data_IF_467973977514
#
_entry.id   IF_467973977514
#
_cell.length_a   1.000
_cell.length_b   1.000
_cell.length_c   1.000
_cell.angle_alpha   90.00
_cell.angle_beta   90.00
_cell.angle_gamma   90.00
#
_symmetry.space_group_name_H-M   'P 1'
#
loop_
_entity.id
_entity.type
_entity.pdbx_description
1 polymer ?
#
# COMPACT_ATOMS: atom_id res chain seq x y z
N UNK A 1 11.00 19.61 17.57
CA UNK A 1 11.72 17.97 17.45
C UNK A 1 12.37 17.42 15.96
N UNK A 2 13.87 17.77 15.98
CA UNK A 2 14.63 17.35 14.54
C UNK A 2 13.71 17.05 13.91
N UNK A 3 13.84 17.00 12.39
CA UNK A 3 13.68 16.11 10.93
C UNK A 3 12.06 15.94 11.12
N UNK A 4 11.41 16.88 12.25
CA UNK A 4 9.84 16.87 12.26
C UNK A 4 9.10 18.49 11.87
N UNK A 5 9.43 19.33 12.94
CA UNK A 5 8.94 20.72 12.82
C UNK A 5 9.20 21.20 11.64
N UNK A 6 10.48 21.21 11.20
CA UNK A 6 10.83 22.06 10.18
C UNK A 6 10.00 21.62 9.04
N UNK A 7 9.54 19.99 8.54
CA UNK A 7 9.11 19.99 7.44
C UNK A 7 7.10 20.13 7.90
N UNK A 8 6.87 20.71 9.00
CA UNK A 8 5.72 20.88 9.25
C UNK A 8 5.11 22.61 9.66
N UNK A 9 6.04 23.31 8.64
CA UNK A 9 6.65 24.93 9.24
C UNK A 9 5.44 25.34 7.98
N UNK A 10 4.41 26.20 8.56
CA UNK A 10 3.40 26.80 8.01
C UNK A 10 3.92 27.58 7.34
N UNK A 11 4.78 28.34 7.54
CA UNK A 11 5.48 29.71 6.02
C UNK A 11 6.15 28.72 5.41
N UNK A 12 6.56 27.73 5.37
CA UNK A 12 7.45 26.91 4.17
C UNK A 12 6.38 26.43 3.57
N UNK A 13 5.66 25.77 3.69
CA UNK A 13 4.36 25.49 3.11
C UNK A 13 3.54 26.40 2.39
N UNK A 14 3.54 27.53 2.35
CA UNK A 14 2.36 28.60 1.77
C UNK A 14 3.44 29.34 1.03
N UNK A 15 4.85 29.12 1.44
CA UNK A 15 5.94 29.75 0.19
C UNK A 15 5.99 28.57 -1.02
N UNK A 16 6.22 27.81 -0.75
CA UNK A 16 6.09 26.14 -1.47
C UNK A 16 4.85 26.26 -2.64
N UNK A 17 3.89 26.87 -2.28
CA UNK A 17 2.19 26.67 -2.45
C UNK A 17 2.57 27.72 -3.42
N UNK A 18 2.58 28.79 -3.08
CA UNK A 18 2.78 30.14 -3.77
C UNK A 18 3.89 30.07 -5.02
N UNK A 19 4.89 29.25 -4.72
CA UNK A 19 5.76 28.94 -6.39
C UNK A 19 5.17 28.42 -6.96
N UNK A 20 4.36 27.01 -6.58
CA UNK A 20 3.68 26.12 -7.25
C UNK A 20 2.93 27.27 -8.43
N UNK A 21 1.91 27.65 -8.01
CA UNK A 21 1.06 28.63 -8.43
C UNK A 21 1.55 29.39 -9.71
N UNK A 22 2.97 29.81 -9.12
CA UNK A 22 3.50 31.03 -9.79
C UNK A 22 4.19 30.23 -11.63
N UNK A 23 4.32 29.04 -11.39
CA UNK A 23 5.11 27.79 -12.15
C UNK A 23 3.99 27.26 -13.04
N UNK A 24 2.90 26.95 -12.59
CA UNK A 24 2.24 25.92 -13.09
C UNK A 24 1.26 26.80 -14.43
N UNK A 25 1.41 26.50 -15.85
CA UNK A 25 1.17 27.44 -16.64
C UNK A 25 0.10 26.51 -17.63
N UNK A 26 -0.56 25.16 -17.00
CA UNK A 26 -1.40 24.59 -17.53
C UNK A 26 -2.10 23.75 -16.47
N UNK A 27 -2.94 22.77 -16.93
CA UNK A 27 -3.39 21.60 -15.77
C UNK A 27 -2.47 20.41 -15.93
N UNK A 28 -2.60 19.98 -14.60
CA UNK A 28 -1.47 18.77 -14.27
C UNK A 28 -2.08 17.55 -13.30
N UNK A 29 -1.86 16.36 -13.61
CA UNK A 29 -2.91 15.32 -12.40
C UNK A 29 -1.67 14.80 -12.37
N UNK A 30 -1.18 14.77 -10.97
CA UNK A 30 -0.47 14.26 -9.98
C UNK A 30 -0.72 12.75 -9.21
N UNK A 31 0.03 12.01 -9.29
CA UNK A 31 -0.27 10.60 -7.87
C UNK A 31 0.30 10.62 -7.30
N UNK A 32 -0.25 10.77 -6.10
CA UNK A 32 1.00 9.84 -4.83
C UNK A 32 0.89 8.37 -4.89
N UNK A 33 1.89 7.72 -5.00
CA UNK A 33 1.68 5.85 -4.45
C UNK A 33 1.93 5.55 -3.23
N UNK A 34 1.09 6.37 -2.39
CA UNK A 34 1.66 5.94 -0.82
C UNK A 34 0.62 6.31 0.06
N UNK A 35 -0.74 5.01 0.73
CA UNK A 35 -1.19 5.88 1.60
C UNK A 35 -1.00 6.53 2.88
N UNK A 36 0.70 6.79 3.60
CA UNK A 36 1.06 7.76 4.37
C UNK A 36 0.96 9.03 3.71
N UNK A 37 1.16 9.70 2.28
CA UNK A 37 1.19 10.50 1.45
C UNK A 37 -0.35 10.73 1.41
N UNK A 38 -1.15 10.28 1.09
CA UNK A 38 -2.46 10.44 1.10
C UNK A 38 -2.73 10.46 2.44
N UNK A 39 -2.88 10.09 3.69
CA UNK A 39 -3.06 10.54 5.03
C UNK A 39 -2.66 12.02 5.47
N UNK A 40 -1.29 12.48 4.92
CA UNK A 40 -0.91 14.16 5.06
C UNK A 40 -1.65 14.76 4.30
N UNK A 41 -2.04 14.54 2.47
CA UNK A 41 -2.47 15.38 1.98
C UNK A 41 -3.77 15.81 2.49
N UNK A 42 -4.52 14.87 2.98
CA UNK A 42 -5.71 15.11 3.65
C UNK A 42 -5.97 15.88 4.86
N UNK A 43 -4.88 15.44 5.93
CA UNK A 43 -5.29 15.88 7.59
C UNK A 43 -4.67 17.31 7.28
N UNK A 44 -4.14 17.63 6.52
CA UNK A 44 -3.28 18.69 6.68
C UNK A 44 -3.97 20.06 5.11
N UNK A 45 -4.40 19.28 4.72
CA UNK A 45 -5.46 20.16 3.27
C UNK A 45 -5.02 20.42 2.18
N UNK A 46 -3.61 20.26 1.84
CA UNK A 46 -2.33 20.16 1.32
C UNK A 46 -3.06 20.65 -0.28
N UNK A 47 -3.71 19.60 -0.83
CA UNK A 47 -4.70 19.28 -2.37
C UNK A 47 -5.16 20.54 -2.14
N UNK A 48 -5.91 21.48 -1.32
CA UNK A 48 -6.58 22.58 -1.17
C UNK A 48 -5.79 24.12 -1.28
N UNK A 49 -3.83 23.92 -0.79
CA UNK A 49 -3.11 25.00 -1.07
C UNK A 49 -2.47 24.98 -2.18
N UNK A 50 -2.97 24.07 -3.32
CA UNK A 50 -2.62 23.91 -4.37
C UNK A 50 -3.62 24.70 -5.47
N UNK A 51 -2.94 25.03 -6.73
CA UNK A 51 -3.90 25.84 -7.77
C UNK A 51 -4.83 24.78 -8.27
N UNK A 52 -5.99 25.52 -8.67
CA UNK A 52 -7.06 24.57 -9.59
C UNK A 52 -6.59 23.98 -10.90
N UNK A 53 -5.26 24.90 -11.01
CA UNK A 53 -4.46 23.42 -12.21
C UNK A 53 -3.99 22.45 -11.87
N UNK A 54 -3.61 22.13 -10.34
CA UNK A 54 -2.78 20.62 -10.33
C UNK A 54 -3.89 20.36 -9.81
N UNK A 55 -4.16 18.66 -10.09
CA UNK A 55 -4.95 17.98 -9.22
C UNK A 55 -4.05 16.44 -8.85
N UNK A 56 -4.56 16.70 -7.38
CA UNK A 56 -3.75 15.29 -6.88
C UNK A 56 -4.99 14.12 -6.84
N UNK A 57 -4.08 12.92 -6.95
CA UNK A 57 -4.94 11.93 -7.00
C UNK A 57 -4.16 10.97 -6.30
N UNK A 58 -4.96 9.44 -6.47
CA UNK A 58 -4.31 8.63 -5.07
C UNK A 58 -4.35 7.22 -5.83
N UNK A 59 -2.76 7.00 -5.61
CA UNK A 59 -2.70 5.96 -6.10
C UNK A 59 -2.73 4.22 -5.47
N UNK A 60 -2.72 2.78 -5.71
CA UNK A 60 -2.79 1.96 -4.90
C UNK A 60 -1.47 1.67 -4.24
N UNK A 61 -1.16 2.78 -3.55
CA UNK A 61 -0.34 2.67 -2.41
C UNK A 61 -0.64 2.45 -0.27
N UNK A 62 -1.78 1.23 -0.61
CA UNK A 62 -2.05 1.42 0.75
C UNK A 62 -1.95 -0.30 0.83
N UNK A 63 -1.17 -1.31 1.06
CA UNK A 63 -1.51 -2.94 1.28
C UNK A 63 -2.72 -3.21 1.84
N UNK A 64 -3.40 -2.83 2.61
CA UNK A 64 -4.52 -3.20 2.88
C UNK A 64 -4.98 -3.31 1.82
N UNK A 65 -5.66 -1.84 1.08
CA UNK A 65 -6.45 -1.26 0.52
C UNK A 65 -5.86 -2.56 -1.38
N UNK A 66 -5.28 -3.07 -1.36
CA UNK A 66 -4.74 -3.74 -2.77
C UNK A 66 -4.70 -5.21 -2.39
N UNK A 67 -4.88 -5.44 -1.25
CA UNK A 67 -5.00 -7.79 -0.92
C UNK A 67 -5.68 -7.73 -1.60
N UNK A 68 -6.26 -8.75 -2.19
CA UNK A 68 -7.32 -9.64 -3.47
C UNK A 68 -8.08 -9.80 -2.29
N UNK A 69 -9.62 -9.73 -2.53
CA UNK A 69 -10.19 -10.51 -1.93
C UNK A 69 -10.67 -12.08 -1.49
N UNK A 70 -10.14 -12.59 -3.02
CA UNK A 70 -10.00 -14.19 -2.58
C UNK A 70 -8.63 -14.45 -1.44
N UNK A 71 -7.84 -13.34 -1.26
CA UNK A 71 -6.44 -13.26 -0.40
C UNK A 71 -6.80 -13.72 1.49
N UNK A 72 -8.10 -12.28 1.19
CA UNK A 72 -8.80 -12.22 2.97
C UNK A 72 -10.22 -13.61 2.85
N UNK A 73 -10.88 -13.99 1.72
CA UNK A 73 -11.33 -15.22 1.93
C UNK A 73 -10.52 -16.87 2.62
N UNK A 74 -9.33 -16.43 1.59
CA UNK A 74 -8.71 -17.77 2.55
C UNK A 74 -8.04 -17.24 4.20
N UNK A 75 -7.94 -16.02 4.44
CA UNK A 75 -7.44 -15.99 5.31
C UNK A 75 -8.83 -16.67 6.41
N UNK A 76 -9.87 -16.42 6.01
CA UNK A 76 -10.83 -16.25 6.57
C UNK A 76 -11.54 -18.08 7.16
N UNK A 77 -11.05 -18.62 5.90
CA UNK A 77 -11.23 -20.03 5.79
C UNK A 77 -9.97 -20.37 6.80
N UNK A 78 -8.95 -19.82 7.04
CA UNK A 78 -7.76 -20.61 7.54
C UNK A 78 -8.45 -20.20 9.34
N UNK A 79 -8.90 -19.57 9.47
CA UNK A 79 -9.22 -18.69 10.68
C UNK A 79 -10.15 -19.85 11.09
N UNK A 80 -10.89 -20.23 10.64
CA UNK A 80 -12.78 -21.22 10.99
C UNK A 80 -11.85 -22.77 11.26
N UNK A 81 -10.29 -22.62 10.79
CA UNK A 81 -10.30 -24.56 11.06
C UNK A 81 -9.67 -24.29 12.63
N UNK A 82 -10.17 -25.45 13.55
CA UNK A 82 -10.06 -25.41 14.79
C UNK A 82 -8.89 -25.78 15.29
N UNK A 83 -7.52 -26.44 14.34
CA UNK A 83 -6.15 -26.26 14.33
C UNK A 83 -5.52 -25.23 14.26
N UNK A 84 -5.74 -24.07 13.90
CA UNK A 84 -5.14 -22.93 13.36
C UNK A 84 -5.52 -21.97 14.44
N UNK A 85 -4.14 -20.90 14.16
CA UNK A 85 -4.23 -19.61 15.09
C UNK A 85 -3.59 -18.58 13.82
N UNK A 86 -4.57 -17.85 13.33
CA UNK A 86 -4.46 -16.80 12.60
C UNK A 86 -3.58 -15.65 13.27
N UNK A 87 -2.64 -15.37 12.52
CA UNK A 87 -2.21 -13.80 12.91
C UNK A 87 -2.05 -12.87 11.78
N UNK A 88 -2.47 -11.53 12.16
CA UNK A 88 -2.69 -10.66 11.29
C UNK A 88 -2.10 -9.12 11.87
N UNK A 89 -1.61 -8.46 10.77
CA UNK A 89 -1.94 -7.04 11.42
C UNK A 89 -3.33 -6.21 11.55
N UNK A 90 -3.72 -5.49 12.54
CA UNK A 90 -5.04 -4.99 13.33
C UNK A 90 -6.13 -4.71 11.77
N UNK A 91 -5.41 -4.10 11.11
CA UNK A 91 -6.44 -3.16 9.88
C UNK A 91 -7.17 -4.55 9.09
N UNK A 92 -6.24 -5.58 8.77
CA UNK A 92 -6.99 -6.71 7.87
C UNK A 92 -8.09 -7.18 8.60
N UNK A 93 -7.93 -7.13 10.25
CA UNK A 93 -9.26 -8.08 10.68
C UNK A 93 -11.00 -7.25 9.86
N UNK A 94 -10.78 -6.04 10.12
CA UNK A 94 -12.16 -5.40 9.10
C UNK A 94 -12.04 -5.51 8.03
N UNK A 95 -11.28 -5.57 7.21
CA UNK A 95 -11.11 -6.09 5.56
C UNK A 95 -12.38 -7.13 5.12
N UNK A 96 -13.51 -6.58 4.80
CA UNK A 96 -14.87 -7.35 4.27
C UNK A 96 -13.86 -8.28 3.00
N UNK A 97 -13.81 -9.25 3.33
CA UNK A 97 -13.85 -10.84 2.38
C UNK A 97 -15.34 -10.83 1.35
N UNK A 98 -15.80 -11.81 0.67
CA UNK A 98 -16.99 -11.81 0.03
C UNK A 98 -18.16 -11.93 1.06
N UNK A 99 -17.86 -12.81 1.86
CA UNK A 99 -19.34 -13.39 2.88
C UNK A 99 -19.17 -12.65 4.56
N UNK A 100 -17.89 -12.57 4.89
CA UNK A 100 -17.55 -12.07 6.52
C UNK A 100 -16.19 -11.65 6.56
N UNK A 101 -15.60 -11.16 7.80
CA UNK A 101 -14.49 -10.41 8.13
C UNK A 101 -13.72 -11.59 9.19
N UNK A 102 -12.88 -11.16 9.14
CA UNK A 102 -11.71 -12.03 10.23
C UNK A 102 -11.85 -11.65 11.89
N UNK A 103 -12.79 -10.24 12.60
CA UNK A 103 -13.35 -10.19 12.98
C UNK A 103 -14.55 -10.46 13.30
N UNK A 104 -15.29 -10.66 12.53
CA UNK A 104 -16.95 -12.33 12.62
C UNK A 104 -16.33 -13.23 12.96
N UNK A 105 -15.03 -13.67 12.15
CA UNK A 105 -14.67 -15.03 12.06
C UNK A 105 -14.37 -15.61 13.69
N UNK A 106 -13.54 -14.08 14.32
CA UNK A 106 -12.97 -14.14 16.08
C UNK A 106 -14.39 -14.05 16.40
N UNK A 107 -15.54 -12.94 16.22
CA UNK A 107 -16.83 -13.48 17.25
C UNK A 107 -17.14 -15.13 17.36
N UNK A 108 -16.77 -15.57 16.41
CA UNK A 108 -17.93 -16.97 16.24
C UNK A 108 -16.67 -18.32 16.52
N UNK A 109 -15.30 -17.59 17.53
CA UNK A 109 -15.00 -18.72 18.33
C UNK A 109 -13.15 -19.11 17.29
N UNK A 110 -13.18 -18.36 16.18
CA UNK A 110 -11.78 -18.72 15.40
C UNK A 110 -10.51 -18.17 16.09
N UNK A 111 -9.40 -18.39 16.64
CA UNK A 111 -8.55 -17.73 17.39
C UNK A 111 -7.35 -17.12 16.17
N UNK A 112 -8.29 -16.01 16.09
CA UNK A 112 -7.43 -14.61 15.45
C UNK A 112 -6.57 -13.77 16.48
N UNK A 113 -5.55 -13.71 15.99
CA UNK A 113 -4.71 -13.11 16.92
C UNK A 113 -3.89 -11.56 16.37
N UNK A 114 -3.62 -10.50 16.62
CA UNK A 114 -3.17 -8.98 16.09
C UNK A 114 -1.75 -9.19 16.36
N UNK A 115 -0.71 -9.98 15.49
CA UNK A 115 0.28 -8.55 15.29
C UNK A 115 1.36 -7.63 14.97
N UNK A 116 2.26 -7.23 16.33
CA UNK A 116 2.66 -5.58 15.12
C UNK A 116 3.86 -6.29 15.19
N UNK A 117 4.66 -6.94 14.29
CA UNK A 117 5.72 -7.78 13.91
C UNK A 117 5.62 -9.32 13.61
N UNK A 118 6.01 -9.24 12.29
CA UNK A 118 5.69 -10.72 11.50
C UNK A 118 6.62 -11.65 12.62
N UNK A 119 7.40 -11.43 13.26
CA UNK A 119 8.30 -12.08 14.66
C UNK A 119 7.55 -12.51 15.67
N UNK A 120 6.34 -11.87 15.92
CA UNK A 120 5.37 -12.12 16.67
C UNK A 120 4.83 -13.51 16.27
N UNK A 121 4.57 -13.56 15.35
CA UNK A 121 3.45 -14.62 14.81
C UNK A 121 4.47 -15.81 14.84
N UNK A 122 6.28 -15.94 14.72
CA UNK A 122 7.39 -16.98 15.06
C UNK A 122 7.20 -17.04 17.09
N UNK A 123 6.71 -16.37 17.11
CA UNK A 123 7.30 -16.61 19.08
C UNK A 123 5.65 -17.19 19.38
N UNK A 124 4.09 -17.05 18.51
CA UNK A 124 3.20 -17.59 18.77
C UNK A 124 3.60 -18.99 18.65
N UNK A 125 3.59 -19.13 17.27
CA UNK A 125 4.25 -20.94 17.01
C UNK A 125 5.12 -21.54 17.97
N UNK A 126 6.32 -20.73 18.38
CA UNK A 126 7.01 -21.12 19.16
C UNK A 126 6.14 -22.13 20.15
N UNK A 127 5.43 -21.02 21.08
CA UNK A 127 4.64 -21.44 22.00
C UNK A 127 3.42 -22.02 22.55
N UNK A 128 2.87 -22.40 20.92
CA UNK A 128 1.87 -23.27 20.84
C UNK A 128 1.89 -24.55 20.03
N UNK A 129 2.77 -25.40 19.71
CA UNK A 129 3.72 -26.22 19.29
C UNK A 129 2.78 -27.83 18.89
N UNK A 130 1.36 -27.49 19.32
CA UNK A 130 0.20 -28.07 18.67
C UNK A 130 -1.06 -27.44 17.80
N UNK A 131 -0.27 -26.72 17.47
CA UNK A 131 -1.77 -25.63 16.77
C UNK A 131 -0.95 -25.34 15.53
N UNK A 132 -1.14 -24.92 14.61
CA UNK A 132 -0.49 -24.63 13.28
C UNK A 132 -1.05 -23.18 12.96
N UNK A 133 -0.19 -22.60 13.19
CA UNK A 133 -0.03 -20.91 13.09
C UNK A 133 0.12 -20.37 11.89
N UNK A 134 -0.91 -19.57 11.42
CA UNK A 134 -0.70 -18.76 9.93
C UNK A 134 -0.55 -17.56 10.21
N UNK A 135 0.53 -16.99 9.47
CA UNK A 135 0.67 -15.64 9.43
C UNK A 135 0.02 -14.76 8.06
N UNK A 136 -0.86 -13.96 8.04
CA UNK A 136 -1.22 -13.28 7.03
C UNK A 136 -0.73 -12.07 6.55
N UNK A 137 0.68 -12.18 5.77
CA UNK A 137 1.82 -11.50 5.06
C UNK A 137 1.45 -10.94 3.68
N UNK A 138 0.48 -9.94 4.29
CA UNK A 138 0.41 -8.78 3.30
C UNK A 138 1.59 -7.19 3.61
N UNK A 139 1.57 -6.85 2.37
CA UNK A 139 2.26 -5.39 2.16
C UNK A 139 3.44 -5.15 1.34
N UNK A 140 3.56 -3.76 1.06
CA UNK A 140 4.80 -3.60 -0.37
C UNK A 140 6.09 -3.88 0.45
N UNK A 141 7.65 -3.84 -0.52
CA UNK A 141 9.13 -4.01 -0.06
C UNK A 141 9.31 -3.30 1.28
N UNK A 142 8.18 -2.38 1.73
CA UNK A 142 8.57 -2.06 3.20
C UNK A 142 8.85 -2.95 4.21
N UNK A 143 7.50 -3.58 4.05
CA UNK A 143 7.32 -5.08 5.37
C UNK A 143 7.81 -6.30 4.60
N UNK A 144 7.96 -6.49 3.63
CA UNK A 144 8.93 -7.58 3.08
C UNK A 144 9.67 -8.15 3.66
N UNK A 145 11.21 -7.36 3.88
CA UNK A 145 11.94 -7.44 5.02
C UNK A 145 11.79 -8.57 6.03
N UNK A 146 11.17 -7.99 6.80
CA UNK A 146 10.39 -8.60 8.20
C UNK A 146 10.02 -9.60 8.22
N UNK A 147 9.14 -9.51 6.90
CA UNK A 147 8.39 -11.10 6.78
C UNK A 147 9.53 -11.90 6.24
N UNK A 148 10.13 -11.35 5.13
CA UNK A 148 11.72 -12.76 4.75
C UNK A 148 12.24 -12.92 5.99
N UNK A 149 12.39 -12.28 7.05
CA UNK A 149 13.22 -12.78 8.80
C UNK A 149 11.80 -13.59 9.01
N UNK A 150 10.71 -13.30 9.22
CA UNK A 150 9.99 -14.03 10.13
C UNK A 150 10.24 -15.90 9.33
N UNK A 151 10.53 -16.22 8.24
CA UNK A 151 10.08 -16.90 7.49
C UNK A 151 11.81 -17.41 7.52
N UNK A 152 12.89 -16.78 7.95
CA UNK A 152 14.16 -17.06 7.41
C UNK A 152 14.25 -17.74 9.17
N UNK A 153 13.70 -17.19 10.11
CA UNK A 153 13.64 -17.47 11.43
C UNK A 153 13.18 -18.87 11.57
N UNK A 154 12.04 -18.79 11.69
CA UNK A 154 11.30 -19.67 11.73
C UNK A 154 12.03 -21.44 10.85
N UNK A 155 12.31 -20.73 9.76
CA UNK A 155 13.51 -22.06 9.19
C UNK A 155 14.85 -22.28 9.81
N UNK A 156 15.21 -21.49 10.67
CA UNK A 156 16.58 -21.68 11.17
C UNK A 156 16.22 -22.38 12.56
N UNK A 157 15.04 -22.36 13.30
CA UNK A 157 14.65 -22.90 13.99
C UNK A 157 13.80 -23.99 14.15
N UNK A 158 13.77 -24.36 12.69
CA UNK A 158 13.13 -25.68 12.77
C UNK A 158 11.56 -25.97 13.37
N UNK A 159 10.89 -24.72 13.05
CA UNK A 159 9.47 -24.58 13.48
C UNK A 159 8.54 -25.21 12.40
N UNK A 160 7.63 -25.93 12.53
CA UNK A 160 7.02 -27.16 11.61
C UNK A 160 5.69 -26.83 11.68
N UNK A 161 5.33 -25.68 12.80
CA UNK A 161 3.77 -25.31 12.46
C UNK A 161 3.43 -23.47 12.44
N UNK A 162 4.84 -23.50 11.90
CA UNK A 162 4.56 -21.99 11.48
C UNK A 162 4.37 -21.92 9.93
N UNK A 163 3.63 -21.24 8.88
CA UNK A 163 3.08 -20.56 7.81
C UNK A 163 2.69 -19.16 7.54
N UNK A 164 2.85 -18.89 6.68
CA UNK A 164 2.51 -17.86 5.72
C UNK A 164 1.93 -17.53 4.69
N UNK A 165 0.20 -17.06 4.87
CA UNK A 165 -0.37 -16.58 3.57
C UNK A 165 -0.05 -15.45 3.10
N UNK A 166 1.22 -15.66 2.11
CA UNK A 166 2.00 -14.26 1.45
C UNK A 166 0.91 -13.54 0.32
N UNK A 167 0.56 -11.97 0.50
CA UNK A 167 0.39 -11.54 -0.39
C UNK A 167 1.28 -10.31 -0.32
N UNK A 168 2.07 -9.94 -0.73
CA UNK A 168 3.20 -9.16 -1.10
C UNK A 168 3.21 -8.63 -2.21
N UNK A 169 2.94 -7.22 -2.42
CA UNK A 169 3.19 -6.40 -4.25
C UNK A 169 4.23 -5.81 -3.94
N UNK A 170 4.29 -5.03 -5.16
CA UNK A 170 5.47 -3.93 -5.69
C UNK A 170 4.98 -3.29 -6.24
N UNK A 171 5.69 -2.02 -5.71
CA UNK A 171 5.62 -0.70 -6.26
C UNK A 171 5.43 -0.13 -8.13
N UNK A 172 6.83 -0.18 -8.25
CA UNK A 172 7.12 -0.32 -9.63
C UNK A 172 5.79 -0.80 -11.04
N UNK A 173 5.79 -2.16 -10.64
CA UNK A 173 4.80 -2.92 -12.04
C UNK A 173 3.44 -2.15 -11.86
N UNK A 174 2.57 -1.47 -10.50
CA UNK A 174 1.84 -1.31 -10.71
C UNK A 174 2.14 -0.25 -11.25
N UNK A 175 3.06 0.61 -11.08
CA UNK A 175 2.91 2.52 -12.24
C UNK A 175 2.46 2.46 -13.20
N UNK A 176 3.71 1.14 -13.85
CA UNK A 176 3.82 0.19 -15.21
C UNK A 176 1.86 -0.17 -15.54
N UNK A 177 1.53 -0.88 -14.73
CA UNK A 177 -0.31 -1.47 -15.36
C UNK A 177 -0.58 -0.41 -15.57
N UNK A 178 -0.76 0.90 -14.36
CA UNK A 178 -1.22 2.21 -15.01
C UNK A 178 -0.74 3.02 -15.50
N UNK A 179 0.07 3.47 -16.16
CA UNK A 179 0.59 3.67 -17.51
C UNK A 179 0.46 3.10 -19.08
N UNK A 180 0.17 2.13 -19.33
CA UNK A 180 -0.37 1.11 -20.04
C UNK A 180 -1.72 1.18 -20.31
N UNK A 181 -2.74 1.77 -19.26
CA UNK A 181 -4.20 1.72 -19.26
C UNK A 181 -4.33 2.62 -20.15
N UNK A 182 -5.74 2.72 -21.14
CA UNK A 182 -5.89 3.26 -21.85
C UNK A 182 -6.89 4.75 -20.92
N UNK A 183 -7.74 3.85 -20.14
CA UNK A 183 -7.84 5.38 -18.91
C UNK A 183 -6.83 6.13 -18.05
N UNK A 184 -5.70 5.83 -18.33
CA UNK A 184 -4.57 6.88 -17.63
C UNK A 184 -4.40 8.38 -17.96
N UNK A 185 -5.29 9.18 -16.99
CA UNK A 185 -4.81 10.33 -17.13
C UNK A 185 -3.52 11.08 -16.50
N UNK A 186 -2.84 10.29 -15.29
CA UNK A 186 -1.67 10.44 -14.74
C UNK A 186 -0.52 11.23 -15.42
N UNK A 187 0.18 12.27 -15.18
CA UNK A 187 1.23 12.58 -16.24
C UNK A 187 2.67 13.28 -14.95
N UNK A 188 2.98 12.46 -13.76
CA UNK A 188 3.54 12.92 -13.06
C UNK A 188 3.03 12.15 -11.40
N UNK A 189 4.39 11.27 -10.95
CA UNK A 189 4.37 10.56 -9.71
C UNK A 189 4.95 10.83 -8.30
N UNK A 190 4.27 11.11 -7.22
CA UNK A 190 5.23 10.75 -6.41
C UNK A 190 5.69 9.62 -5.48
N UNK A 191 6.36 9.27 -5.81
CA UNK A 191 6.92 7.52 -5.17
C UNK A 191 7.15 7.58 -4.19
N UNK A 192 6.89 6.12 -3.34
CA UNK A 192 6.75 5.91 -1.71
C UNK A 192 8.18 6.12 -1.19
N UNK A 193 8.91 7.55 -0.43
CA UNK A 193 9.75 7.11 -0.17
C UNK A 193 10.25 6.19 1.08
N UNK A 194 9.25 5.53 1.65
CA UNK A 194 9.83 4.32 2.70
C UNK A 194 10.03 3.34 1.37
N UNK A 195 9.60 2.60 1.21
CA UNK A 195 9.58 1.67 -0.44
C UNK A 195 10.73 2.32 -0.80
N UNK A 196 11.36 3.23 -1.49
CA UNK A 196 12.92 3.12 -1.77
C UNK A 196 13.56 3.52 -0.67
N UNK A 197 13.59 3.69 0.86
CA UNK A 197 14.38 2.99 2.04
C UNK A 197 14.80 1.97 1.56
N UNK A 198 13.96 1.04 1.28
CA UNK A 198 14.11 -0.70 1.39
C UNK A 198 15.08 -0.98 -0.13
N UNK A 199 14.27 -0.20 -1.15
CA UNK A 199 14.33 -1.07 -2.20
C UNK A 199 15.81 0.14 -3.81
N UNK A 200 15.92 1.20 -3.18
CA UNK A 200 16.33 2.11 -3.62
C UNK A 200 15.25 2.91 -5.05
N UNK A 201 16.04 3.27 -5.87
CA UNK A 201 15.27 4.11 -6.95
C UNK A 201 15.47 3.40 -7.63
N UNK A 202 16.89 2.43 -7.93
CA UNK A 202 17.00 2.10 -9.72
C UNK A 202 15.42 1.32 -10.62
N UNK A 203 14.73 0.86 -9.95
CA UNK A 203 13.51 0.19 -10.32
C UNK A 203 12.41 1.18 -11.00
N UNK A 204 13.20 2.12 -10.90
CA UNK A 204 11.96 3.64 -11.58
C UNK A 204 12.17 4.38 -12.50
N UNK A 205 13.87 4.39 -12.85
CA UNK A 205 14.46 4.60 -14.31
C UNK A 205 13.48 4.11 -15.21
N UNK A 206 13.04 2.49 -15.62
CA UNK A 206 12.66 1.85 -16.65
C UNK A 206 11.35 2.65 -16.60
N UNK A 207 10.82 2.85 -15.71
CA UNK A 207 9.43 3.79 -15.92
C UNK A 207 9.18 4.90 -16.59
N UNK A 208 10.91 5.84 -16.33
CA UNK A 208 10.92 7.14 -16.74
C UNK A 208 11.15 7.00 -18.03
N UNK A 209 12.30 5.82 -18.82
CA UNK A 209 12.69 5.83 -19.92
C UNK A 209 11.24 5.29 -20.65
N UNK A 210 10.36 4.34 -20.71
CA UNK A 210 9.74 3.75 -21.17
C UNK A 210 8.52 4.68 -21.46
N UNK A 211 7.75 5.61 -20.08
CA UNK A 211 7.25 6.64 -20.74
C UNK A 211 7.40 7.91 -20.40
N UNK A 212 8.19 8.19 -20.57
CA UNK A 212 8.84 9.77 -20.33
C UNK A 212 7.90 10.66 -19.35
N UNK A 213 7.38 9.78 -18.26
CA UNK A 213 6.76 10.28 -16.81
C UNK A 213 7.65 10.81 -15.81
N UNK A 214 8.12 12.04 -15.35
CA UNK A 214 8.45 12.59 -14.23
C UNK A 214 8.44 11.53 -12.96
N UNK A 215 9.07 11.06 -11.89
CA UNK A 215 8.88 10.56 -10.99
C UNK A 215 9.59 11.50 -9.58
N UNK A 216 9.20 11.55 -8.92
CA UNK A 216 9.79 12.52 -7.41
C UNK A 216 9.70 11.41 -6.26
N UNK A 217 10.29 10.97 -5.81
CA UNK A 217 10.41 9.85 -4.30
C UNK A 217 10.75 10.88 -3.60
N UNK A 218 8.98 11.16 -3.04
CA UNK A 218 9.03 12.07 -1.72
C UNK A 218 8.51 11.47 -0.17
N UNK A 219 9.05 12.23 0.86
CA UNK A 219 8.98 11.94 2.01
C UNK A 219 7.22 12.11 2.47
N UNK A 220 6.76 12.60 3.44
CA UNK A 220 5.51 12.10 4.18
C UNK A 220 5.19 13.66 4.86
N UNK A 221 5.87 14.65 5.07
CA UNK A 221 5.62 15.60 6.15
C UNK A 221 4.96 16.32 5.17
N UNK A 222 4.17 17.10 5.30
CA UNK A 222 3.72 18.59 4.50
C UNK A 222 4.76 19.15 3.79
N UNK A 223 5.96 19.84 3.88
CA UNK A 223 6.67 20.32 3.12
C UNK A 223 7.38 19.30 2.11
N UNK A 224 7.17 18.13 2.40
CA UNK A 224 7.83 17.08 1.69
C UNK A 224 7.39 16.77 0.44
N UNK A 225 5.54 17.16 0.31
CA UNK A 225 5.01 16.57 -0.32
C UNK A 225 5.05 17.78 -1.57
N UNK A 226 4.89 19.06 -0.49
CA UNK A 226 5.13 20.69 -1.34
C UNK A 226 6.29 20.18 -2.15
N UNK A 227 7.31 19.91 -1.66
CA UNK A 227 8.51 20.34 -2.13
C UNK A 227 8.76 19.10 -3.93
N UNK A 228 7.77 17.65 -3.46
CA UNK A 228 8.22 16.68 -4.66
C UNK A 228 7.09 17.11 -5.73
N UNK A 229 6.12 18.33 -5.22
CA UNK A 229 5.11 18.49 -5.65
C UNK A 229 5.87 19.52 -6.55
N UNK A 230 6.71 20.47 -6.20
CA UNK A 230 7.02 21.21 -7.15
C UNK A 230 8.08 20.81 -7.61
N UNK A 231 8.84 20.11 -7.48
CA UNK A 231 9.81 19.12 -8.53
C UNK A 231 9.15 18.80 -9.64
N UNK A 232 8.24 18.18 -9.62
CA UNK A 232 7.28 17.59 -10.63
C UNK A 232 7.06 18.25 -11.53
N UNK A 233 6.45 20.03 -11.08
CA UNK A 233 5.42 20.89 -11.64
C UNK A 233 6.89 21.13 -12.49
N UNK A 234 8.27 21.48 -12.01
CA UNK A 234 9.13 22.22 -12.39
C UNK A 234 9.96 21.54 -13.63
N UNK A 235 9.25 20.31 -13.62
CA UNK A 235 9.81 18.85 -14.94
C UNK A 235 9.00 19.15 -15.78
N UNK A 236 7.49 19.05 -15.47
CA UNK A 236 7.03 19.53 -16.46
C UNK A 236 5.91 20.28 -17.41
N UNK A 237 6.51 21.39 -16.69
CA UNK A 237 6.57 22.98 -17.00
C UNK A 237 7.83 23.03 -18.21
N UNK A 238 9.25 22.64 -17.96
CA UNK A 238 10.11 21.98 -18.63
C UNK A 238 10.09 21.25 -20.15
N UNK A 239 9.40 20.18 -19.59
CA UNK A 239 8.86 19.10 -20.87
C UNK A 239 9.88 18.07 -20.44
N UNK A 240 10.74 17.80 -19.27
CA UNK A 240 11.55 16.88 -19.11
C UNK A 240 10.82 15.84 -18.09
N UNK A 241 11.46 14.56 -17.90
CA UNK A 241 11.54 13.20 -16.85
C UNK A 241 12.07 12.74 -16.72
N UNK A 242 12.46 12.99 -15.50
CA UNK A 242 13.80 12.63 -14.76
C UNK A 242 13.16 12.15 -13.41
N UNK A 243 14.33 11.13 -12.90
CA UNK A 243 13.61 10.46 -11.28
C UNK A 243 14.73 11.43 -10.51
N UNK A 244 14.05 12.10 -9.62
CA UNK A 244 14.33 12.93 -8.19
C UNK A 244 13.82 12.53 -7.11
N UNK A 245 14.97 12.95 -6.01
CA UNK A 245 14.50 12.60 -4.69
C UNK A 245 14.72 13.62 -3.92
N UNK A 246 13.50 13.72 -3.48
CA UNK A 246 12.93 14.94 -2.79
C UNK A 246 13.36 14.44 -1.19
N UNK A 247 13.37 12.70 -0.28
CA UNK A 247 13.41 12.48 0.29
C UNK A 247 15.07 12.09 0.91
N UNK A 248 15.86 12.53 0.11
CA UNK A 248 17.13 12.46 0.60
C UNK A 248 18.32 12.06 1.70
N UNK A 249 17.23 12.23 3.10
CA UNK A 249 18.01 12.50 4.40
C UNK A 249 17.42 11.24 4.64
N UNK A 250 16.56 10.06 4.39
CA UNK A 250 16.30 8.42 4.53
C UNK A 250 16.63 7.62 3.10
N UNK A 251 16.57 8.34 1.99
CA UNK A 251 16.45 7.20 0.50
C UNK A 251 17.84 7.79 -0.03
N UNK A 252 18.60 6.45 0.05
CA UNK A 252 19.89 6.15 -0.98
C UNK A 252 19.60 5.99 -1.84
N UNK A 253 20.21 6.02 -3.40
CA UNK A 253 19.93 4.94 -4.78
C UNK A 253 19.84 4.06 -4.60
N UNK A 254 20.65 3.17 -3.79
CA UNK A 254 20.71 1.74 -4.16
C UNK A 254 19.95 1.14 -3.18
N UNK A 255 19.42 1.67 -1.89
CA UNK A 255 18.76 1.39 -0.73
C UNK A 255 19.53 0.42 0.67
N UNK A 256 18.40 -0.09 0.91
CA UNK A 256 19.24 -1.15 2.11
C UNK A 256 19.39 -2.10 1.19
N UNK A 257 20.90 -2.48 1.16
CA UNK A 257 21.04 -4.00 0.35
C UNK A 257 21.04 -5.31 1.40
N UNK A 258 21.42 -5.09 2.30
CA UNK A 258 21.29 -5.89 3.94
C UNK A 258 19.46 -6.51 3.69
N UNK A 259 18.64 -5.50 3.94
CA UNK A 259 17.25 -6.05 3.63
C UNK A 259 16.58 -6.78 2.22
N UNK A 260 17.65 -6.01 1.05
CA UNK A 260 17.08 -6.66 0.20
C UNK A 260 17.61 -7.81 -0.30
N UNK A 261 18.74 -8.55 0.78
CA UNK A 261 19.31 -9.73 0.44
C UNK A 261 18.35 -10.62 1.30
N UNK A 262 17.83 -10.14 2.24
CA UNK A 262 16.93 -11.44 2.93
C UNK A 262 15.86 -11.36 2.56
N UNK A 263 15.47 -10.29 1.70
CA UNK A 263 14.00 -10.70 0.85
C UNK A 263 14.34 -11.54 -0.52
N UNK A 264 15.46 -10.98 -0.99
CA UNK A 264 15.81 -12.07 -2.30
C UNK A 264 16.26 -13.64 -1.94
N UNK A 265 16.68 -13.63 -0.52
CA UNK A 265 16.82 -15.27 -0.30
C UNK A 265 15.75 -15.95 0.13
N UNK A 266 14.61 -15.33 0.93
CA UNK A 266 13.19 -15.94 1.08
C UNK A 266 12.50 -15.83 0.29
N UNK A 267 11.64 -14.96 -0.84
CA UNK A 267 11.19 -14.65 -1.98
C UNK A 267 11.49 -14.40 -3.40
N UNK A 268 11.17 -15.00 -3.94
CA UNK A 268 11.04 -14.67 -5.49
C UNK A 268 9.89 -13.64 -5.89
N UNK A 269 9.86 -12.92 -7.22
CA UNK A 269 9.03 -12.10 -7.87
C UNK A 269 7.54 -13.29 -8.39
N UNK A 270 6.94 -12.84 -8.19
CA UNK A 270 5.64 -13.55 -9.17
C UNK A 270 4.69 -12.80 -9.90
N UNK A 271 3.48 -12.91 -10.58
CA UNK A 271 2.66 -12.80 -11.00
C UNK A 271 1.89 -12.57 -9.77
N UNK A 272 0.76 -11.16 -9.54
CA UNK A 272 0.18 -11.17 -8.39
C UNK A 272 -1.16 -10.19 -9.20
N UNK A 273 -1.99 -10.37 -8.18
CA UNK A 273 -3.63 -9.84 -8.47
C UNK A 273 -3.64 -8.60 -7.56
N UNK A 274 -3.97 -7.46 -8.25
CA UNK A 274 -4.15 -6.55 -7.13
C UNK A 274 -5.71 -6.62 -6.84
N UNK A 275 -6.52 -6.11 -5.75
CA UNK A 275 -7.60 -5.85 -5.80
C UNK A 275 -7.50 -4.31 -5.95
N UNK A 276 -8.77 -4.18 -6.90
CA UNK A 276 -9.36 -3.38 -7.72
C UNK A 276 -8.60 -2.95 -9.45
N UNK A 277 -7.31 -3.62 -9.48
CA UNK A 277 -6.16 -3.73 -10.65
C UNK A 277 -6.48 -5.00 -11.66
N UNK A 278 -6.62 -5.97 -10.92
CA UNK A 278 -6.28 -6.89 -12.01
C UNK A 278 -4.85 -8.01 -11.48
N UNK A 279 -4.69 -8.95 -12.69
CA UNK A 279 -3.52 -9.85 -12.43
C UNK A 279 -2.34 -8.58 -13.35
N UNK A 280 -1.34 -8.26 -12.28
CA UNK A 280 0.01 -7.78 -12.64
C UNK A 280 1.17 -8.44 -12.82
N UNK A 281 1.59 -8.87 -14.01
CA UNK A 281 2.99 -9.27 -14.32
C UNK A 281 3.86 -8.81 -13.48
N UNK A 282 4.54 -10.09 -12.49
CA UNK A 282 6.11 -9.90 -12.12
C UNK A 282 5.62 -8.43 -11.22
N UNK A 283 4.59 -8.61 -10.08
CA UNK A 283 4.11 -7.60 -9.31
C UNK A 283 4.30 -7.86 -7.82
N UNK A 284 4.30 -9.01 -7.73
CA UNK A 284 4.31 -9.31 -6.07
C UNK A 284 5.12 -10.95 -6.00
N UNK A 285 5.04 -11.09 -4.60
CA UNK A 285 6.02 -12.01 -3.95
C UNK A 285 5.46 -13.07 -3.45
N UNK A 286 6.02 -14.77 -3.76
CA UNK A 286 6.26 -15.75 -3.27
C UNK A 286 7.27 -16.25 -2.59
N UNK A 287 6.92 -16.89 -2.00
CA UNK A 287 8.05 -17.91 -1.11
C UNK A 287 8.87 -18.86 -2.12
N UNK A 288 9.87 -18.60 -2.19
CA UNK A 288 11.22 -19.44 -3.08
C UNK A 288 11.09 -21.02 -2.84
N UNK A 289 11.44 -22.02 -3.42
CA UNK A 289 11.32 -23.17 -3.35
C UNK A 289 11.83 -23.89 -1.80
N UNK A 290 12.87 -23.52 -1.25
CA UNK A 290 13.42 -23.52 -0.30
C UNK A 290 12.94 -23.15 1.02
N UNK A 291 11.70 -22.69 0.92
CA UNK A 291 10.92 -21.90 1.58
C UNK A 291 9.28 -22.56 1.73
N UNK A 292 9.10 -23.53 0.72
CA UNK A 292 7.79 -24.02 0.25
C UNK A 292 7.40 -24.82 1.96
N UNK A 293 7.83 -25.59 2.24
CA UNK A 293 7.40 -25.96 3.69
C UNK A 293 6.41 -25.01 4.49
N UNK A 294 7.00 -23.67 4.62
CA UNK A 294 6.23 -22.37 4.95
C UNK A 294 5.20 -21.56 4.40
N UNK A 295 4.63 -22.23 3.38
CA UNK A 295 3.47 -21.68 2.35
C UNK A 295 2.41 -22.30 2.38
N UNK A 296 1.30 -21.13 3.54
CA UNK A 296 -0.11 -21.71 3.93
C UNK A 296 -1.04 -22.33 2.83
N UNK A 297 -0.65 -21.95 1.31
CA UNK A 297 -1.20 -22.09 0.18
C UNK A 297 -0.97 -23.67 -0.03
N UNK A 298 0.23 -23.98 0.26
CA UNK A 298 0.59 -25.29 -0.44
C UNK A 298 0.36 -26.61 1.01
N UNK A 299 0.51 -26.01 1.75
CA UNK A 299 -0.20 -26.64 3.35
C UNK A 299 -1.25 -27.13 3.78
N UNK A 300 -2.26 -25.89 3.43
CA UNK A 300 -3.79 -26.23 3.42
C UNK A 300 -4.61 -26.67 2.18
N UNK A 301 -3.52 -27.00 1.45
CA UNK A 301 -4.64 -26.71 -0.50
C UNK A 301 -5.38 -25.88 -0.45
N UNK A 302 -5.01 -25.03 -0.20
CA UNK A 302 -6.17 -23.72 -0.34
C UNK A 302 -5.99 -23.33 -2.38
N UNK A 303 -7.24 -23.62 -2.33
CA UNK A 303 -7.45 -23.63 -4.40
C UNK A 303 -7.24 -22.02 -4.49
N UNK A 304 -7.56 -22.17 -6.13
CA UNK A 304 -8.31 -21.06 -6.25
C UNK A 304 -9.66 -20.87 -6.18
N UNK A 305 -9.71 -19.32 -5.38
CA UNK A 305 -11.12 -18.61 -5.33
C UNK A 305 -11.20 -17.49 -6.56
N UNK A 306 -12.35 -17.36 -7.11
CA UNK A 306 -12.32 -16.38 -7.65
C UNK A 306 -13.75 -15.60 -7.05
N UNK A 307 -13.43 -14.92 -6.77
CA UNK A 307 -15.08 -14.00 -6.44
C UNK A 307 -15.17 -12.51 -6.82
N UNK A 308 -16.13 -11.91 -7.14
CA UNK A 308 -16.71 -10.33 -7.31
C UNK A 308 -16.36 -9.57 -6.11
N UNK A 309 -15.79 -8.35 -6.80
CA UNK A 309 -15.68 -7.22 -5.86
C UNK A 309 -17.63 -6.74 -5.60
N UNK A 310 -17.74 -6.01 -4.58
CA UNK A 310 -19.19 -5.36 -4.45
C UNK A 310 -19.19 -4.33 -5.52
N UNK A 311 -20.56 -4.60 -6.47
CA UNK A 311 -20.53 -3.80 -7.70
C UNK A 311 -20.83 -2.49 -6.99
N UNK A 312 -21.04 -1.96 -6.12
CA UNK A 312 -21.68 -0.69 -5.50
C UNK A 312 -20.29 -0.40 -5.15
N UNK A 313 -19.08 -0.90 -4.83
CA UNK A 313 -17.46 -0.21 -4.28
C UNK A 313 -16.86 0.21 -6.05
N UNK A 314 -16.74 1.41 -5.62
CA UNK A 314 -15.95 2.66 -6.88
C UNK A 314 -13.95 2.40 -6.47
N UNK A 315 -13.45 1.62 -5.69
CA UNK A 315 -12.09 1.57 -5.02
C UNK A 315 -11.59 1.44 -6.06
N UNK A 316 -11.72 0.65 -7.43
CA UNK A 316 -11.15 0.47 -8.39
C UNK A 316 -10.33 1.47 -9.15
N UNK A 317 -11.82 2.37 -9.23
CA UNK A 317 -11.75 3.73 -10.11
C UNK A 317 -10.64 4.89 -9.41
N UNK A 318 -10.95 5.07 -8.23
CA UNK A 318 -10.02 5.73 -6.84
C UNK A 318 -8.90 5.34 -6.88
N UNK A 319 -8.25 4.05 -6.77
CA UNK A 319 -6.93 3.99 -7.11
C UNK A 319 -6.30 3.57 -8.34
N UNK A 320 -6.79 3.52 -8.87
CA UNK A 320 -6.24 4.51 -10.74
C UNK A 320 -6.52 5.71 -11.19
N UNK A 321 -6.67 6.61 -10.06
CA UNK A 321 -6.89 8.29 -9.94
C UNK A 321 -7.97 8.43 -11.09
N UNK A 322 -9.14 7.70 -11.33
CA UNK A 322 -9.62 7.85 -12.62
C UNK A 322 -11.36 8.92 -11.62
N UNK A 323 -11.25 8.18 -10.05
CA UNK A 323 -12.80 8.80 -9.19
C UNK A 323 -11.99 9.55 -8.13
N UNK A 324 -12.32 10.12 -7.06
CA UNK A 324 -12.34 10.60 -5.94
C UNK A 324 -13.09 9.79 -4.71
N UNK A 325 -12.39 9.49 -3.98
CA UNK A 325 -13.75 8.72 -2.37
C UNK A 325 -15.12 9.37 -2.58
N UNK A 326 -15.25 10.56 -2.53
CA UNK A 326 -16.30 11.66 -2.67
C UNK A 326 -17.63 11.37 -3.51
N UNK A 327 -16.88 10.40 -4.70
CA UNK A 327 -17.16 10.35 -5.94
C UNK A 327 -18.46 9.14 -5.99
N UNK A 328 -17.98 8.44 -4.69
CA UNK A 328 -18.69 6.74 -4.57
C UNK A 328 -20.19 7.44 -3.83
N UNK A 329 -21.66 6.80 -4.50
CA UNK A 329 -22.49 6.82 -4.35
C UNK A 329 -22.87 6.25 -2.27
N UNK A 330 -21.96 5.22 -2.10
CA UNK A 330 -22.15 4.48 -0.72
C UNK A 330 -20.92 5.43 0.51
N UNK A 331 -20.29 6.44 -0.20
CA UNK A 331 -19.51 6.83 0.61
C UNK A 331 -20.33 7.65 1.79
N UNK A 332 -19.27 7.91 2.86
CA UNK A 332 -20.00 8.20 4.15
C UNK A 332 -21.58 7.85 4.55
N UNK A 333 -22.60 7.43 3.74
CA UNK A 333 -23.74 6.90 4.24
C UNK A 333 -23.69 5.22 4.55
N UNK A 334 -23.30 4.40 3.85
CA UNK A 334 -23.33 2.60 3.82
C UNK A 334 -21.76 2.70 4.09
N UNK A 335 -21.25 3.01 3.64
CA UNK A 335 -19.77 2.86 3.57
C UNK A 335 -19.15 4.07 4.58
N UNK A 336 -18.71 3.47 5.70
CA UNK A 336 -18.00 4.13 6.85
C UNK A 336 -16.92 3.46 7.60
N UNK A 337 -16.08 3.55 8.31
CA UNK A 337 -14.77 2.56 8.70
C UNK A 337 -15.77 1.94 9.41
N UNK A 338 -16.47 2.27 10.22
CA UNK A 338 -17.20 1.44 11.06
C UNK A 338 -18.28 -0.09 10.46
N UNK A 339 -18.53 0.58 9.17
CA UNK A 339 -18.80 -0.44 8.35
C UNK A 339 -18.48 -0.19 6.67
N UNK A 340 -17.07 -0.85 6.38
CA UNK A 340 -16.79 -0.51 4.97
C UNK A 340 -16.75 -1.62 4.28
N UNK A 341 -17.51 -0.84 3.11
CA UNK A 341 -17.61 -1.99 1.97
C UNK A 341 -16.73 -2.36 0.57
N UNK A 342 -15.64 -1.69 0.84
CA UNK A 342 -14.23 -1.53 0.45
C UNK A 342 -13.20 -1.63 1.30
N UNK A 343 -12.07 -1.92 0.84
CA UNK A 343 -10.66 -2.05 1.98
C UNK A 343 -9.97 -0.58 1.82
N UNK A 344 -10.28 0.39 1.22
CA UNK A 344 -9.90 1.71 1.03
C UNK A 344 -10.38 2.73 2.53
N UNK A 345 -11.52 1.88 3.25
CA UNK A 345 -12.60 2.53 3.66
C UNK A 345 -11.97 2.26 5.22
N UNK A 346 -11.50 1.20 5.17
CA UNK A 346 -10.70 0.53 6.47
C UNK A 346 -9.51 1.07 7.30
N UNK A 347 -8.67 0.76 6.48
CA UNK A 347 -7.07 1.59 7.17
C UNK A 347 -7.34 3.19 7.16
N UNK A 348 -6.27 3.64 7.96
CA UNK A 348 -6.20 5.33 7.60
C UNK A 348 -5.43 5.77 6.81
N UNK A 349 -5.00 4.40 5.98
CA UNK A 349 -3.63 4.64 4.65
C UNK A 349 -4.60 4.75 3.33
N UNK A 350 -5.55 4.31 3.63
CA UNK A 350 -6.74 3.89 2.51
C UNK A 350 -7.57 5.26 2.08
N UNK A 351 -7.85 5.92 0.60
CA UNK A 351 -7.70 7.64 0.34
C UNK A 351 -9.60 7.43 1.03
N UNK A 352 -10.47 6.33 0.86
CA UNK A 352 -11.69 6.60 1.57
C UNK A 352 -11.85 7.07 3.15
N UNK A 353 -11.06 6.22 3.71
CA UNK A 353 -11.01 6.47 4.94
C UNK A 353 -10.09 7.34 5.85
N UNK A 354 -9.55 8.39 4.71
CA UNK A 354 -8.28 9.32 4.69
C UNK A 354 -9.40 10.92 4.19
N UNK A 355 -10.19 10.38 3.64
CA UNK A 355 -11.25 11.80 2.84
C UNK A 355 -12.25 11.43 3.92
N UNK A 356 -12.63 10.75 4.62
CA UNK A 356 -14.28 10.12 5.28
C UNK A 356 -13.64 11.48 6.82
N UNK A 357 -12.51 10.95 7.34
CA UNK A 357 -11.91 11.46 8.61
C UNK A 357 -11.68 13.12 8.20
N UNK A 358 -11.04 13.65 7.22
CA UNK A 358 -10.50 14.93 7.40
C UNK A 358 -11.47 15.92 6.22
N UNK A 359 -12.86 15.38 5.40
CA UNK A 359 -13.47 15.86 4.55
C UNK A 359 -14.61 15.95 4.53
N UNK A 360 -15.03 15.06 5.37
CA UNK A 360 -16.51 15.34 5.32
C UNK A 360 -17.18 15.92 5.91
N UNK A 361 -16.62 17.33 6.80
CA UNK A 361 -17.41 18.54 7.16
C UNK A 361 -17.34 19.37 5.72
N UNK A 362 -17.48 19.34 4.82
CA UNK A 362 -17.31 20.29 3.18
C UNK A 362 -18.43 19.42 2.55
N UNK A 363 -19.19 18.26 3.05
CA UNK A 363 -20.81 17.99 2.32
C UNK A 363 -21.84 18.42 2.90
N UNK A 364 -21.54 18.92 3.86
CA UNK A 364 -23.06 19.58 4.47
C UNK A 364 -23.46 20.44 4.45
N UNK A 365 -23.88 21.42 3.09
CA UNK A 365 -24.86 22.36 2.89
C UNK A 365 -24.72 22.34 1.33
#
# INVERSE_FOLDING_TARGET
>A
MKYLDEYRDQRIARALASEIVQRTTRPWVLMEICGGQTHTIMRYGLDELLPRGIELVHGPGCPVCVTPLETVDKAIELALRPDVILVSYGDMLRVPGSRSDLLRAKAQGADVRIAYSPTEAVKIARSNPDRKVVFLAIGFETTAPANAMAAWQAKREGLTNFSMLVSHVLVPPAIRALMVSQTNRVQGFIAPGHVCTVVGCKDYEGLIRDFRIPIVVGGFEPVDILEAVLMLVRQLEAGEAKLENQYVRSVSYQGNLPAQQIMAEVFEVADQKWRGIGSIPQSGLRLREDYSAYDANRIFDLGELTVDEPAECISAQVLQGLKKPTDCPAFGMRCTPENPLGAPMVSTEGACAAYYHYRRHGVAT
#
